data_IF_382053247421
#
_entry.id   IF_382053247421
#
_cell.length_a   1.000
_cell.length_b   1.000
_cell.length_c   1.000
_cell.angle_alpha   90.00
_cell.angle_beta   90.00
_cell.angle_gamma   90.00
#
_symmetry.space_group_name_H-M   'P 1'
#
loop_
_entity.id
_entity.type
_entity.pdbx_description
1 polymer ?
#
# COMPACT_ATOMS: atom_id res chain seq x y z
N UNK A 1 13.02 15.21 -13.45
CA UNK A 1 12.18 16.15 -15.14
C UNK A 1 11.33 14.97 -15.21
N UNK A 2 9.80 15.44 -15.74
CA UNK A 2 8.83 14.80 -16.09
C UNK A 2 8.91 14.91 -17.42
N UNK A 3 8.80 13.96 -18.15
CA UNK A 3 8.52 13.96 -19.50
C UNK A 3 6.77 14.16 -19.76
N UNK A 4 6.51 15.03 -20.31
CA UNK A 4 5.13 16.04 -21.39
C UNK A 4 5.17 14.87 -22.39
N UNK A 5 4.19 14.25 -22.33
CA UNK A 5 4.10 13.72 -23.83
C UNK A 5 3.01 14.35 -23.81
N UNK A 6 3.13 14.87 -25.74
CA UNK A 6 2.91 15.68 -26.38
C UNK A 6 1.94 15.10 -27.51
N UNK A 7 0.79 14.64 -27.11
CA UNK A 7 -0.48 14.26 -28.43
C UNK A 7 -0.30 15.26 -29.35
N UNK A 8 0.41 14.73 -30.74
CA UNK A 8 0.58 15.59 -32.11
C UNK A 8 -0.61 15.28 -32.44
N UNK A 9 -1.84 16.40 -32.46
CA UNK A 9 -3.14 16.25 -33.69
C UNK A 9 -2.74 16.70 -34.70
N UNK A 10 -3.48 15.86 -35.98
CA UNK A 10 -3.18 15.82 -36.89
C UNK A 10 -3.23 16.82 -38.25
N UNK A 11 -2.78 17.27 -38.86
CA UNK A 11 -3.14 18.71 -39.80
C UNK A 11 -4.03 18.51 -40.37
N UNK A 12 -4.62 19.88 -39.93
CA UNK A 12 -5.82 21.10 -40.74
C UNK A 12 -5.55 21.39 -42.36
N UNK A 13 -6.44 20.63 -43.49
CA UNK A 13 -6.27 21.45 -44.59
C UNK A 13 -6.34 22.62 -45.07
N UNK A 14 -5.20 22.96 -45.67
CA UNK A 14 -5.60 24.30 -46.06
C UNK A 14 -6.53 25.09 -47.18
N UNK A 15 -7.33 25.78 -46.49
CA UNK A 15 -8.57 27.12 -47.31
C UNK A 15 -8.84 27.72 -46.81
N UNK A 16 -8.35 29.10 -46.82
CA UNK A 16 -9.45 30.60 -46.41
C UNK A 16 -9.23 30.68 -45.12
N UNK A 17 -8.22 32.24 -44.80
CA UNK A 17 -8.09 32.91 -43.88
C UNK A 17 -9.00 33.19 -42.63
N UNK A 18 -9.28 32.33 -41.68
CA UNK A 18 -10.02 33.23 -40.40
C UNK A 18 -9.49 32.67 -39.61
N UNK A 19 -9.18 33.95 -38.52
CA UNK A 19 -8.90 33.77 -36.89
C UNK A 19 -8.85 32.36 -36.39
N UNK A 20 -8.07 31.49 -36.50
CA UNK A 20 -8.03 30.43 -35.52
C UNK A 20 -7.66 30.66 -34.09
N UNK A 21 -8.52 31.44 -33.08
CA UNK A 21 -8.38 31.71 -31.87
C UNK A 21 -8.28 30.17 -31.03
N UNK A 22 -6.75 29.99 -31.04
CA UNK A 22 -6.41 29.18 -29.65
C UNK A 22 -7.40 28.84 -28.74
N UNK A 23 -8.17 28.26 -28.63
CA UNK A 23 -9.30 27.93 -27.70
C UNK A 23 -8.53 26.58 -26.83
N UNK A 24 -8.27 26.98 -25.46
CA UNK A 24 -7.70 26.54 -24.24
C UNK A 24 -7.31 24.67 -24.13
N UNK A 25 -5.84 25.05 -24.10
CA UNK A 25 -5.00 24.46 -23.37
C UNK A 25 -5.79 24.17 -21.89
N UNK A 26 -7.07 22.84 -21.87
CA UNK A 26 -7.31 22.54 -20.62
C UNK A 26 -6.02 22.08 -19.41
N UNK A 27 -5.39 23.06 -18.59
CA UNK A 27 -4.41 22.43 -18.28
C UNK A 27 -5.08 21.14 -17.17
N UNK A 28 -5.14 20.05 -17.27
CA UNK A 28 -5.35 19.13 -16.10
C UNK A 28 -4.85 19.32 -14.80
N UNK A 29 -5.65 19.89 -13.98
CA UNK A 29 -5.30 20.27 -13.02
C UNK A 29 -5.11 18.90 -12.03
N UNK A 30 -3.93 18.61 -12.01
CA UNK A 30 -3.80 17.03 -10.75
C UNK A 30 -5.17 17.24 -9.77
N UNK A 31 -6.20 16.47 -9.60
CA UNK A 31 -6.86 16.29 -8.35
C UNK A 31 -5.63 16.84 -7.30
N UNK A 32 -6.14 17.95 -6.05
CA UNK A 32 -5.39 18.47 -4.98
C UNK A 32 -6.43 17.27 -3.72
N UNK A 33 -7.24 16.47 -3.99
CA UNK A 33 -7.49 15.93 -3.19
C UNK A 33 -6.90 14.74 -2.93
N UNK A 34 -6.94 13.69 -1.23
CA UNK A 34 -5.82 13.21 -0.64
C UNK A 34 -7.17 11.70 -1.60
N UNK A 35 -6.01 10.42 -2.11
CA UNK A 35 -6.86 9.35 -2.11
C UNK A 35 -6.88 8.24 -0.85
N UNK A 36 -7.89 8.16 -0.52
CA UNK A 36 -8.45 7.32 1.06
C UNK A 36 -8.45 5.66 0.12
N UNK A 37 -7.99 4.42 0.90
CA UNK A 37 -8.17 3.28 0.40
C UNK A 37 -8.32 2.68 1.83
N UNK A 38 -8.75 1.97 1.81
CA UNK A 38 -9.18 0.83 3.01
C UNK A 38 -8.78 -0.76 2.69
N UNK A 39 -8.93 -1.52 3.91
CA UNK A 39 -9.13 -3.27 4.30
C UNK A 39 -9.38 -3.70 4.79
N UNK A 40 -10.84 -4.34 5.21
CA UNK A 40 -11.30 -4.99 6.08
C UNK A 40 -10.45 -6.33 6.28
N UNK A 41 -9.71 -7.07 7.41
CA UNK A 41 -8.58 -7.90 7.70
C UNK A 41 -9.71 -9.57 8.14
N UNK A 42 -9.63 -10.04 7.39
CA UNK A 42 -10.13 -11.51 7.83
C UNK A 42 -9.58 -12.75 7.28
N UNK A 43 -9.62 -13.60 7.90
CA UNK A 43 -8.94 -14.63 7.43
C UNK A 43 -9.72 -16.07 8.99
N UNK A 44 -9.94 -15.74 10.08
CA UNK A 44 -10.41 -16.74 10.99
C UNK A 44 -11.39 -15.68 11.51
N UNK A 45 -12.32 -16.52 12.85
CA UNK A 45 -13.28 -15.62 13.51
C UNK A 45 -12.63 -15.23 14.94
N UNK A 46 -11.38 -15.26 14.79
CA UNK A 46 -10.51 -14.59 16.23
C UNK A 46 -9.77 -13.48 15.48
N UNK A 47 -9.14 -13.07 14.50
CA UNK A 47 -8.62 -11.90 14.15
C UNK A 47 -9.59 -11.16 13.15
N UNK A 48 -9.84 -9.77 13.36
CA UNK A 48 -9.97 -9.11 12.26
C UNK A 48 -10.28 -7.57 12.84
N UNK A 49 -9.45 -6.74 11.51
CA UNK A 49 -9.21 -5.10 11.54
C UNK A 49 -9.29 -4.16 10.69
N UNK A 50 -9.66 -3.20 10.55
CA UNK A 50 -9.54 -2.38 9.60
C UNK A 50 -8.96 -2.13 9.69
N UNK A 51 -7.94 -1.39 8.46
CA UNK A 51 -7.20 -0.51 7.80
C UNK A 51 -7.27 0.24 6.96
N UNK A 52 -6.97 1.77 7.15
CA UNK A 52 -7.27 3.00 6.52
C UNK A 52 -5.95 3.86 5.95
N UNK A 53 -5.96 3.89 4.81
CA UNK A 53 -4.66 4.28 4.21
C UNK A 53 -4.89 6.03 3.66
N UNK A 54 -4.23 7.07 3.92
CA UNK A 54 -4.59 8.31 3.16
C UNK A 54 -3.10 8.84 2.26
N UNK A 55 -3.47 9.52 1.57
CA UNK A 55 -2.08 9.99 0.75
C UNK A 55 -2.82 11.22 0.32
N UNK A 56 -2.19 12.65 0.40
CA UNK A 56 -2.40 13.49 -0.41
C UNK A 56 -1.04 13.88 -1.10
N UNK A 57 -1.45 14.28 -2.62
CA UNK A 57 -0.52 14.26 -3.35
C UNK A 57 0.72 14.76 -3.01
N UNK A 58 1.82 13.69 -3.58
CA UNK A 58 3.16 14.29 -3.04
C UNK A 58 3.56 14.34 -1.87
N UNK A 59 3.12 13.49 -0.70
CA UNK A 59 3.30 13.24 0.80
C UNK A 59 3.29 11.62 1.10
N UNK A 60 4.11 11.30 1.99
CA UNK A 60 3.86 10.24 2.37
C UNK A 60 2.35 9.59 2.64
N UNK A 61 2.52 8.36 2.94
CA UNK A 61 0.81 7.42 3.51
C UNK A 61 0.99 7.45 4.65
N UNK A 62 -0.14 7.94 5.20
CA UNK A 62 -0.78 7.88 6.25
C UNK A 62 -1.50 6.56 6.79
N UNK A 63 -1.22 5.60 6.91
CA UNK A 63 -1.76 4.13 7.20
C UNK A 63 -2.45 4.17 8.99
N UNK A 64 -3.76 4.01 9.30
CA UNK A 64 -4.28 3.72 10.86
C UNK A 64 -5.31 2.45 10.39
N UNK A 65 -4.72 1.59 11.86
CA UNK A 65 -5.56 0.12 11.50
C UNK A 65 -6.30 0.12 13.52
N UNK A 66 -7.15 -0.65 13.24
CA UNK A 66 -7.76 -1.43 14.14
C UNK A 66 -7.24 -2.95 14.34
N UNK A 67 -6.82 -3.92 15.22
CA UNK A 67 -6.94 -5.04 14.75
C UNK A 67 -7.24 -5.62 16.04
N UNK A 68 -8.17 -6.43 16.08
CA UNK A 68 -8.56 -7.32 17.33
C UNK A 68 -8.43 -8.85 17.01
N UNK A 69 -8.06 -9.60 18.59
CA UNK A 69 -8.43 -10.64 18.45
C UNK A 69 -6.49 -11.47 18.56
N UNK A 70 -5.62 -10.19 18.44
CA UNK A 70 -3.84 -11.10 18.54
C UNK A 70 -4.11 -11.30 19.58
N UNK A 71 -2.78 -11.86 19.55
CA UNK A 71 -1.75 -12.35 21.52
C UNK A 71 -1.45 -11.27 21.45
N UNK A 72 -1.00 -11.04 23.12
CA UNK A 72 -0.66 -9.49 23.10
C UNK A 72 1.00 -9.44 22.58
N UNK A 73 1.68 -8.70 22.42
CA UNK A 73 3.06 -8.74 21.65
C UNK A 73 2.77 -7.98 20.46
N UNK A 74 3.93 -8.02 20.11
CA UNK A 74 4.25 -7.27 18.61
C UNK A 74 4.31 -8.38 17.33
N UNK A 75 3.29 -7.63 16.16
CA UNK A 75 3.23 -8.46 15.16
C UNK A 75 3.65 -8.41 13.60
N UNK A 76 4.38 -9.04 13.12
CA UNK A 76 4.76 -7.91 11.80
C UNK A 76 3.27 -7.97 11.12
N UNK A 77 3.26 -6.97 10.19
CA UNK A 77 2.47 -6.39 9.72
C UNK A 77 3.01 -5.82 7.88
N UNK A 78 2.71 -6.27 7.15
CA UNK A 78 3.26 -5.92 5.65
C UNK A 78 2.01 -6.07 4.77
N UNK A 79 2.61 -5.28 3.57
CA UNK A 79 1.87 -5.19 2.26
C UNK A 79 2.31 -6.23 1.20
N UNK A 80 1.63 -7.26 0.98
CA UNK A 80 1.93 -8.71 0.33
C UNK A 80 1.20 -8.52 -1.60
N UNK A 81 2.25 -8.77 -2.08
CA UNK A 81 2.54 -8.49 -3.53
C UNK A 81 0.73 -8.56 -4.34
N UNK A 82 0.03 -9.93 -3.89
CA UNK A 82 -1.44 -10.12 -4.29
C UNK A 82 -2.52 -9.78 -3.39
N UNK A 83 -3.43 -9.11 -4.44
CA UNK A 83 -4.82 -8.81 -3.52
C UNK A 83 -5.70 -10.39 -3.72
N UNK A 84 -4.92 -11.53 -4.00
CA UNK A 84 -5.94 -12.54 -3.97
C UNK A 84 -5.93 -13.20 -2.92
N UNK A 85 -7.04 -13.80 -2.77
CA UNK A 85 -7.96 -14.56 -1.67
C UNK A 85 -8.21 -15.61 -1.99
N UNK A 86 -8.02 -16.01 -3.01
CA UNK A 86 -8.41 -17.62 -3.38
C UNK A 86 -8.26 -18.69 -2.74
N UNK A 87 -6.79 -18.89 -2.00
CA UNK A 87 -6.90 -19.46 -0.83
C UNK A 87 -6.10 -18.91 0.50
N UNK A 88 -7.22 -18.28 0.92
CA UNK A 88 -6.89 -17.33 2.11
C UNK A 88 -6.25 -16.29 1.71
N UNK A 89 -4.89 -16.02 3.43
CA UNK A 89 -3.92 -15.06 2.83
C UNK A 89 -2.46 -15.57 2.16
N UNK A 90 -2.73 -16.97 1.71
CA UNK A 90 -1.63 -17.70 1.15
C UNK A 90 -1.27 -17.49 -0.27
N UNK A 91 -2.35 -17.20 -0.90
CA UNK A 91 -2.65 -16.46 -2.74
C UNK A 91 -2.01 -15.21 -2.54
N UNK A 92 -1.46 -14.29 -1.92
CA UNK A 92 -1.46 -12.69 -1.76
C UNK A 92 0.46 -13.12 -1.67
N UNK A 93 1.09 -14.35 -2.07
CA UNK A 93 2.34 -13.68 -2.34
C UNK A 93 3.19 -13.50 -1.37
N UNK A 94 4.27 -12.92 -1.54
CA UNK A 94 5.57 -12.64 -0.79
C UNK A 94 5.23 -11.11 -0.54
N UNK A 95 6.08 -10.51 0.45
CA UNK A 95 5.95 -8.95 0.33
C UNK A 95 6.47 -8.19 -0.82
N UNK A 96 5.50 -7.12 -0.86
CA UNK A 96 5.23 -6.20 -2.12
C UNK A 96 6.89 -5.59 -2.12
N UNK A 97 7.55 -6.00 -3.38
CA UNK A 97 9.00 -5.92 -2.98
C UNK A 97 9.03 -5.00 -4.52
N UNK A 98 8.71 -4.10 -5.22
CA UNK A 98 9.51 -3.94 -6.44
C UNK A 98 10.50 -3.39 -6.47
N UNK A 99 11.42 -3.16 -5.82
CA UNK A 99 13.30 -2.61 -6.07
C UNK A 99 13.97 -3.87 -5.35
N UNK A 100 13.49 -5.35 -5.38
CA UNK A 100 13.88 -6.28 -5.45
C UNK A 100 15.51 -6.25 -4.39
N UNK A 101 15.18 -5.83 -3.04
CA UNK A 101 15.69 -5.60 -2.25
C UNK A 101 15.67 -6.52 -0.96
N UNK A 102 16.42 -7.03 0.08
CA UNK A 102 16.16 -7.74 1.44
C UNK A 102 15.12 -7.13 2.14
N UNK A 103 14.64 -7.79 2.93
CA UNK A 103 13.35 -7.45 4.19
C UNK A 103 14.09 -6.71 4.99
N UNK A 104 13.38 -5.63 5.66
CA UNK A 104 13.95 -4.67 6.46
C UNK A 104 13.09 -3.48 7.40
N UNK A 105 13.27 -2.92 8.00
CA UNK A 105 12.91 -1.93 8.51
C UNK A 105 12.00 -0.93 7.48
N UNK A 106 11.24 0.10 7.69
CA UNK A 106 10.05 0.82 6.83
C UNK A 106 10.83 1.97 5.92
N UNK A 107 11.70 2.31 6.04
CA UNK A 107 13.18 2.64 5.18
C UNK A 107 13.80 1.97 3.89
N UNK A 108 14.31 1.15 4.90
CA UNK A 108 15.51 0.21 3.54
C UNK A 108 14.61 -0.91 3.33
N UNK A 109 13.42 -1.80 4.02
CA UNK A 109 13.34 -2.93 3.96
C UNK A 109 12.44 -2.57 1.90
N UNK A 110 11.37 -4.01 2.07
CA UNK A 110 10.52 -3.71 0.90
C UNK A 110 9.76 -2.51 0.93
N UNK A 111 9.33 -2.12 -0.02
CA UNK A 111 7.95 -1.09 0.07
C UNK A 111 7.11 -1.75 0.73
N UNK A 112 6.11 -3.16 0.93
CA UNK A 112 5.59 -3.44 1.78
C UNK A 112 6.06 -3.28 3.27
N UNK A 113 7.17 -3.21 3.44
CA UNK A 113 7.35 -3.68 5.14
C UNK A 113 6.69 -2.37 6.19
N UNK A 114 6.09 -2.64 6.84
CA UNK A 114 5.42 -1.73 7.48
C UNK A 114 6.11 -1.95 9.59
N UNK A 115 6.54 -2.66 9.36
CA UNK A 115 7.24 -3.36 11.13
C UNK A 115 6.51 -3.93 11.69
N UNK A 116 6.49 -3.45 12.96
CA UNK A 116 5.63 -4.15 14.00
C UNK A 116 4.21 -3.35 14.44
N UNK A 117 3.31 -4.08 14.66
CA UNK A 117 2.41 -3.53 15.08
C UNK A 117 2.16 -4.01 16.44
N UNK A 118 2.21 -3.47 17.83
CA UNK A 118 1.63 -3.40 19.27
C UNK A 118 0.53 -3.63 19.91
N UNK A 119 -0.03 -5.34 20.14
CA UNK A 119 -0.83 -5.75 20.28
C UNK A 119 -1.45 -5.27 22.57
N UNK A 120 -2.25 -5.09 22.81
CA UNK A 120 -2.25 -4.92 24.46
C UNK A 120 -2.49 -6.01 25.16
N UNK A 121 -2.91 -6.22 26.57
CA UNK A 121 -3.08 -7.03 26.98
C UNK A 121 -4.34 -8.15 26.96
N UNK A 122 -5.57 -6.92 25.71
CA UNK A 122 -6.93 -7.45 25.45
C UNK A 122 -6.65 -7.90 23.75
N UNK A 123 -5.48 -7.46 23.30
CA UNK A 123 -5.15 -8.53 21.87
C UNK A 123 -5.66 -7.41 21.06
N UNK A 124 -6.04 -6.39 21.43
CA UNK A 124 -5.68 -4.59 20.82
C UNK A 124 -4.78 -3.85 19.72
N UNK A 125 -4.38 -4.05 18.54
CA UNK A 125 -3.49 -3.34 18.48
C UNK A 125 -4.21 -2.02 17.43
N UNK A 126 -3.84 -0.75 18.29
CA UNK A 126 -4.05 0.64 17.51
C UNK A 126 -2.94 1.46 17.01
N UNK A 127 -2.76 1.54 15.73
CA UNK A 127 -1.60 2.14 15.38
C UNK A 127 -1.97 3.06 14.02
N UNK A 128 -0.79 3.71 13.47
CA UNK A 128 -0.42 4.97 13.11
C UNK A 128 0.74 4.92 12.52
N UNK A 129 1.26 4.82 10.73
CA UNK A 129 2.12 4.38 10.45
C UNK A 129 2.29 5.72 9.77
N UNK A 130 3.45 6.41 9.11
CA UNK A 130 3.89 7.24 8.31
C UNK A 130 4.32 6.63 7.66
N UNK A 131 4.26 5.68 6.06
CA UNK A 131 4.71 5.25 5.27
C UNK A 131 5.14 5.66 4.08
N UNK A 132 6.73 6.36 3.51
CA UNK A 132 6.93 7.06 3.11
C UNK A 132 7.01 6.56 1.78
N UNK A 133 7.54 5.30 1.51
CA UNK A 133 7.84 4.57 0.22
C UNK A 133 6.29 3.65 -0.34
N UNK A 134 5.43 4.00 0.57
CA UNK A 134 3.92 3.10 -0.11
C UNK A 134 3.11 4.54 -0.53
N UNK A 135 2.85 4.17 -1.99
CA UNK A 135 2.26 4.75 -2.38
C UNK A 135 0.56 4.27 -2.76
N UNK A 136 -0.40 5.38 -3.00
CA UNK A 136 -1.89 4.60 -3.40
C UNK A 136 -1.84 5.01 -5.04
N UNK A 137 -1.30 6.21 -5.47
CA UNK A 137 -1.25 6.70 -6.97
C UNK A 137 -0.21 6.25 -7.28
N UNK A 138 -0.22 5.95 -8.72
CA UNK A 138 0.98 6.20 -9.76
C UNK A 138 0.70 4.23 -9.81
N UNK A 139 2.21 4.01 -10.82
CA UNK A 139 2.73 2.44 -11.13
C UNK A 139 3.12 1.94 -9.67
N UNK A 140 3.52 2.79 -8.69
CA UNK A 140 3.76 1.53 -7.58
C UNK A 140 2.71 1.72 -6.89
N UNK A 141 1.40 2.06 -6.81
CA UNK A 141 0.41 1.97 -6.03
C UNK A 141 0.19 0.16 -5.48
N UNK A 142 0.13 0.65 -4.04
CA UNK A 142 -0.37 -0.82 -3.80
C UNK A 142 -1.87 -0.63 -3.38
N UNK A 143 -2.73 0.00 -4.05
CA UNK A 143 -4.47 -0.25 -4.22
C UNK A 143 -4.32 -1.29 -5.08
N UNK A 144 -5.14 -2.42 -4.71
CA UNK A 144 -5.66 -3.71 -5.41
C UNK A 144 -4.55 -5.14 -4.40
N UNK A 145 -3.49 -4.80 -4.28
CA UNK A 145 -2.79 -5.33 -3.11
C UNK A 145 -3.13 -5.78 -2.27
N UNK A 146 -2.61 -7.02 -1.41
CA UNK A 146 -2.97 -7.62 -0.02
C UNK A 146 -2.07 -6.99 0.58
N UNK A 147 -3.25 -6.87 1.97
CA UNK A 147 -2.47 -6.19 3.91
C UNK A 147 -2.44 -7.57 4.57
N UNK A 148 -1.29 -8.25 5.42
CA UNK A 148 -1.78 -8.83 6.19
C UNK A 148 -0.57 -8.85 7.27
N UNK A 149 -1.40 -9.22 8.41
CA UNK A 149 -1.22 -9.22 10.10
C UNK A 149 -0.54 -10.83 9.84
N UNK A 150 0.55 -10.67 11.04
CA UNK A 150 1.15 -11.82 11.07
C UNK A 150 1.30 -12.50 12.31
N UNK A 151 1.47 -13.20 13.04
CA UNK A 151 1.56 -14.24 14.26
C UNK A 151 2.74 -14.08 15.12
N UNK A 152 3.37 -14.23 14.31
CA UNK A 152 4.90 -13.16 15.69
C UNK A 152 5.66 -11.90 15.16
N UNK A 153 6.37 -11.43 16.14
CA UNK A 153 7.55 -10.44 15.29
C UNK A 153 8.12 -10.57 14.73
N UNK A 154 7.63 -9.08 13.43
CA UNK A 154 8.65 -9.41 12.46
C UNK A 154 10.40 -8.79 13.29
N UNK A 155 11.33 -9.28 12.87
CA UNK A 155 13.09 -9.35 13.50
C UNK A 155 13.51 -8.11 12.52
N UNK A 156 12.94 -7.34 11.72
CA UNK A 156 13.09 -6.34 10.93
C UNK A 156 14.72 -6.68 9.99
N UNK A 157 14.42 -8.17 9.54
CA UNK A 157 15.83 -8.36 8.80
C UNK A 157 17.25 -8.61 9.48
N UNK A 158 17.20 -8.25 10.97
CA UNK A 158 18.31 -8.77 12.03
C UNK A 158 18.27 -10.03 12.56
N UNK A 159 17.55 -11.37 12.15
CA UNK A 159 17.42 -12.86 12.47
C UNK A 159 19.04 -13.08 12.50
N UNK A 160 19.58 -13.10 11.49
CA UNK A 160 21.15 -13.02 10.99
C UNK A 160 20.46 -14.80 10.13
N UNK A 161 19.67 -15.21 10.06
CA UNK A 161 19.59 -15.92 9.23
C UNK A 161 18.54 -15.48 7.57
N UNK A 162 18.37 -16.52 6.49
CA UNK A 162 18.16 -16.52 5.40
C UNK A 162 16.69 -16.33 5.09
N UNK A 163 15.48 -16.56 5.93
CA UNK A 163 14.28 -16.37 6.37
C UNK A 163 13.96 -15.01 6.85
N UNK A 164 14.69 -13.93 7.87
CA UNK A 164 15.04 -13.01 8.29
C UNK A 164 15.12 -12.19 6.91
N UNK A 165 15.82 -12.30 5.89
CA UNK A 165 16.11 -11.29 5.27
C UNK A 165 14.64 -11.56 4.05
N UNK A 166 14.15 -12.30 3.77
CA UNK A 166 12.82 -12.72 3.31
C UNK A 166 11.02 -11.56 4.01
N UNK A 167 11.31 -12.48 5.35
CA UNK A 167 10.02 -12.50 6.03
C UNK A 167 9.72 -11.65 7.14
N UNK A 168 11.49 -11.33 7.75
CA UNK A 168 11.47 -10.74 8.86
C UNK A 168 11.31 -11.75 10.22
N UNK A 169 11.01 -13.26 9.71
CA UNK A 169 10.43 -14.64 10.40
C UNK A 169 9.24 -14.22 11.44
N UNK A 170 8.42 -13.44 10.67
CA UNK A 170 7.27 -12.61 11.50
C UNK A 170 6.19 -14.07 11.26
N UNK A 171 6.25 -15.00 11.02
CA UNK A 171 5.31 -16.50 11.07
C UNK A 171 4.07 -16.37 10.58
N UNK A 172 3.06 -17.06 10.93
CA UNK A 172 1.87 -17.37 10.10
C UNK A 172 1.02 -16.49 9.91
N UNK A 173 0.71 -16.17 8.77
CA UNK A 173 -0.21 -15.05 8.06
C UNK A 173 -2.10 -15.32 9.29
N UNK A 174 -2.24 -14.12 9.97
CA UNK A 174 -3.02 -14.36 11.12
C UNK A 174 -4.57 -13.98 10.50
N UNK A 175 -4.26 -12.93 9.76
CA UNK A 175 -5.62 -12.60 8.68
C UNK A 175 -5.02 -11.19 7.47
N UNK A 176 -5.87 -11.18 6.86
CA UNK A 176 -5.29 -10.44 6.13
C UNK A 176 -6.84 -9.56 5.10
N UNK A 177 -6.58 -8.50 4.22
CA UNK A 177 -7.60 -8.29 3.22
C UNK A 177 -6.69 -7.25 2.07
N UNK A 178 -7.70 -7.16 1.04
CA UNK A 178 -7.30 -6.10 0.15
C UNK A 178 -7.56 -4.82 0.45
N UNK A 179 -6.65 -4.09 -0.28
CA UNK A 179 -6.62 -2.51 -0.57
C UNK A 179 -7.36 -2.28 -1.44
N UNK A 180 -8.55 -1.38 -0.60
CA UNK A 180 -9.50 -1.03 -2.02
C UNK A 180 -9.62 0.57 -1.65
N UNK A 181 -10.04 1.56 -2.81
CA UNK A 181 -10.05 2.81 -2.92
C UNK A 181 -11.86 2.97 -2.33
N UNK A 182 -11.24 4.12 -1.37
CA UNK A 182 -12.69 4.23 -0.49
C UNK A 182 -13.50 5.08 -1.53
N UNK A 183 -14.59 5.14 -2.29
CA UNK A 183 -15.38 5.97 -2.21
C UNK A 183 -15.74 7.11 -2.00
N UNK A 184 -15.30 8.02 -2.47
CA UNK A 184 -15.60 9.93 -1.23
C UNK A 184 -17.21 9.90 -1.67
N UNK A 185 -18.22 10.01 -0.28
CA UNK A 185 -19.20 10.21 -0.30
C UNK A 185 -19.60 11.17 -0.49
#
# INVERSE_FOLDING_TARGET
MRAIELIKERSCPRTRARECTCESIKTITESSEPVIAQSELMHSDKVKGTVLFMQAPGTATLIKGTITGLEPGLHGFHIHEFGDMSDGCKSMGGHYNPDNVDHGDLQQGHVGDLENVLADDKGVAKFTIVAPRVDLIGERSVIGRGIVIHEDEDDLGKGGDAESLKTGNAGERLACGVITVRASE
#
